data_IF_248385477103
#
_entry.id   IF_248385477103
#
_cell.length_a   1.000
_cell.length_b   1.000
_cell.length_c   1.000
_cell.angle_alpha   90.00
_cell.angle_beta   90.00
_cell.angle_gamma   90.00
#
_symmetry.space_group_name_H-M   'P 1'
#
loop_
_entity.id
_entity.type
_entity.pdbx_description
1 polymer ?
#
# COMPACT_ATOMS: atom_id res chain seq x y z
N UNK A 1 3.37 8.07 -0.44
CA UNK A 1 3.34 7.13 -1.35
C UNK A 1 4.05 6.01 -0.88
N UNK A 2 3.32 4.63 -1.56
CA UNK A 2 4.15 3.20 -1.16
C UNK A 2 4.24 2.83 0.23
N UNK A 3 3.63 3.57 1.37
CA UNK A 3 3.85 2.83 2.24
C UNK A 3 3.65 1.86 3.09
N UNK A 4 2.68 1.07 2.49
CA UNK A 4 1.71 -0.25 2.95
C UNK A 4 2.69 -1.32 2.04
N UNK A 5 4.09 -1.22 0.51
CA UNK A 5 4.85 -1.60 0.28
C UNK A 5 5.74 -1.52 1.11
N UNK A 6 6.25 -0.95 1.25
CA UNK A 6 7.84 -0.65 2.33
C UNK A 6 6.95 -1.60 3.57
N UNK A 7 5.88 -0.82 4.12
CA UNK A 7 5.57 -2.14 5.57
C UNK A 7 6.05 -3.54 4.90
N UNK A 8 5.52 -3.98 3.50
CA UNK A 8 5.46 -5.66 2.97
C UNK A 8 7.27 -5.69 3.11
N UNK A 9 7.66 -4.86 2.53
CA UNK A 9 9.42 -4.98 2.33
C UNK A 9 9.72 -5.49 3.16
N UNK A 10 9.64 -4.60 5.01
CA UNK A 10 10.23 -4.72 5.89
C UNK A 10 9.96 -6.03 6.48
N UNK A 11 8.90 -6.55 6.39
CA UNK A 11 8.51 -7.70 7.08
C UNK A 11 9.21 -8.50 6.23
N UNK A 12 9.39 -8.82 4.90
CA UNK A 12 10.02 -9.72 3.60
C UNK A 12 11.07 -10.07 4.20
N UNK A 13 11.88 -8.86 4.07
CA UNK A 13 13.08 -8.74 4.80
C UNK A 13 13.60 -8.89 6.28
N UNK A 14 13.05 -8.99 6.79
CA UNK A 14 12.95 -9.68 8.23
C UNK A 14 12.87 -11.41 7.89
N UNK A 15 11.78 -11.77 7.62
CA UNK A 15 11.96 -13.22 7.18
C UNK A 15 12.65 -13.74 6.78
N UNK A 16 13.23 -13.15 5.39
CA UNK A 16 14.17 -13.85 4.33
C UNK A 16 15.50 -13.55 4.60
N UNK A 17 15.91 -12.48 4.74
CA UNK A 17 16.96 -11.84 4.63
C UNK A 17 17.74 -11.26 5.90
N UNK A 18 16.90 -11.69 6.71
CA UNK A 18 17.36 -11.15 8.51
C UNK A 18 17.90 -10.02 8.72
N UNK A 19 17.28 -9.12 8.55
CA UNK A 19 17.48 -7.78 8.14
C UNK A 19 16.95 -7.58 10.03
N UNK A 20 17.47 -6.85 10.90
CA UNK A 20 16.84 -6.64 11.87
C UNK A 20 16.81 -7.83 12.86
N UNK A 21 17.21 -8.66 12.58
CA UNK A 21 16.75 -9.75 14.09
C UNK A 21 17.84 -9.80 14.81
N UNK A 22 18.69 -9.12 14.63
CA UNK A 22 19.38 -8.47 16.10
C UNK A 22 18.78 -7.70 17.06
N UNK A 23 17.63 -7.06 16.45
CA UNK A 23 17.07 -6.10 17.06
C UNK A 23 15.75 -6.60 17.64
N UNK A 24 15.04 -7.13 16.98
CA UNK A 24 13.54 -7.74 17.32
C UNK A 24 14.01 -9.34 16.74
N UNK A 25 12.54 -9.90 17.94
CA UNK A 25 12.68 -11.43 17.67
C UNK A 25 11.63 -11.69 16.89
N UNK A 26 10.76 -10.89 16.54
CA UNK A 26 9.35 -10.99 15.84
C UNK A 26 9.21 -9.01 15.29
N UNK A 27 8.22 -9.55 14.13
CA UNK A 27 7.86 -8.07 13.46
C UNK A 27 6.00 -8.28 12.81
N UNK A 28 5.61 -7.43 13.35
CA UNK A 28 4.15 -7.59 13.22
C UNK A 28 3.50 -6.59 12.92
N UNK A 29 2.88 -6.83 11.54
CA UNK A 29 2.36 -6.12 9.71
C UNK A 29 1.00 -6.06 10.73
N UNK A 30 0.26 -4.52 11.07
CA UNK A 30 -0.99 -4.74 11.17
C UNK A 30 -1.73 -3.71 10.40
N UNK A 31 -2.53 -3.93 9.34
CA UNK A 31 -3.34 -2.96 8.43
C UNK A 31 -4.38 -2.79 9.51
N UNK A 32 -4.18 -1.30 9.99
CA UNK A 32 -5.55 -1.01 11.02
C UNK A 32 -6.72 -0.49 10.39
N UNK A 33 -6.82 -0.50 8.71
CA UNK A 33 -8.60 -0.45 8.25
C UNK A 33 -8.98 -1.84 8.64
N UNK A 34 -8.25 -2.95 8.67
CA UNK A 34 -8.82 -3.73 9.28
C UNK A 34 -9.52 -4.49 10.70
N UNK A 35 -9.09 -3.05 11.05
CA UNK A 35 -9.87 -3.23 12.73
C UNK A 35 -10.92 -2.52 12.33
N UNK A 36 -11.51 -2.14 11.73
CA UNK A 36 -13.29 -1.45 11.27
C UNK A 36 -13.91 -3.11 10.60
N UNK A 37 -15.01 -2.83 11.34
CA UNK A 37 -15.95 -3.80 11.37
C UNK A 37 -16.36 -5.04 12.02
N UNK A 38 -15.16 -5.10 13.09
CA UNK A 38 -15.14 -6.02 14.19
C UNK A 38 -16.59 -6.62 15.02
N UNK A 39 -17.48 -5.45 14.79
CA UNK A 39 -19.16 -5.86 15.18
C UNK A 39 -18.85 -5.79 16.47
N UNK A 40 -19.44 -6.55 17.07
CA UNK A 40 -19.64 -6.70 18.60
C UNK A 40 -18.30 -7.31 18.77
N UNK A 41 -17.56 -8.24 18.53
CA UNK A 41 -15.94 -8.78 19.21
C UNK A 41 -15.34 -7.64 19.81
N UNK A 42 -14.59 -8.26 20.93
CA UNK A 42 -13.81 -7.93 21.88
C UNK A 42 -12.28 -6.88 20.67
N UNK A 43 -12.35 -5.66 21.47
CA UNK A 43 -10.61 -4.91 20.44
C UNK A 43 -10.03 -5.03 21.70
N UNK A 44 -9.39 -6.22 21.27
CA UNK A 44 -7.92 -6.91 22.04
C UNK A 44 -7.17 -7.59 20.93
N UNK A 45 -6.04 -8.07 21.71
CA UNK A 45 -4.94 -9.03 20.57
C UNK A 45 -5.28 -10.31 19.72
N UNK A 46 -6.12 -10.80 21.14
CA UNK A 46 -6.87 -12.28 20.59
C UNK A 46 -7.43 -12.12 18.97
N UNK A 47 -8.23 -11.00 19.31
CA UNK A 47 -9.35 -10.87 18.13
C UNK A 47 -8.00 -10.28 17.24
N UNK A 48 -7.40 -9.50 17.61
CA UNK A 48 -6.77 -8.96 15.90
C UNK A 48 -5.74 -10.32 15.53
N UNK A 49 -5.23 -11.16 16.48
CA UNK A 49 -4.44 -12.43 15.81
C UNK A 49 -5.41 -12.88 15.68
N UNK A 50 -6.64 -13.68 15.49
CA UNK A 50 -7.38 -14.57 14.74
C UNK A 50 -8.63 -13.86 13.68
N UNK A 51 -8.27 -12.12 13.56
CA UNK A 51 -8.88 -11.82 12.29
C UNK A 51 -7.80 -11.32 11.18
N UNK A 52 -7.00 -11.25 11.83
CA UNK A 52 -5.82 -10.92 10.65
C UNK A 52 -4.61 -11.61 10.84
N UNK A 53 -3.79 -12.84 11.54
CA UNK A 53 -2.70 -13.29 10.94
C UNK A 53 -3.30 -14.46 10.42
N UNK A 54 -4.44 -15.14 11.46
CA UNK A 54 -5.17 -16.69 11.57
C UNK A 54 -6.21 -16.63 10.58
N UNK A 55 -6.87 -15.77 9.73
CA UNK A 55 -8.13 -15.56 9.28
C UNK A 55 -8.17 -17.05 8.24
N UNK A 56 -7.26 -17.57 7.31
CA UNK A 56 -7.04 -18.36 6.61
C UNK A 56 -7.27 -19.55 7.13
N UNK A 57 -7.22 -19.82 8.06
CA UNK A 57 -7.21 -21.28 9.30
C UNK A 57 -8.68 -21.63 8.45
N UNK A 58 -9.04 -22.99 8.47
CA UNK A 58 -10.46 -23.11 7.86
C UNK A 58 -11.04 -23.81 9.31
N UNK A 59 -10.16 -24.58 10.09
CA UNK A 59 -10.77 -24.85 11.57
C UNK A 59 -10.90 -23.97 12.11
N UNK A 60 -11.95 -22.92 12.98
CA UNK A 60 -12.34 -22.54 13.98
C UNK A 60 -11.72 -22.51 15.21
N UNK A 61 -11.52 -23.82 15.68
CA UNK A 61 -10.81 -24.39 17.17
C UNK A 61 -9.48 -24.06 16.81
N UNK A 62 -8.52 -24.79 15.68
CA UNK A 62 -7.30 -24.35 15.49
C UNK A 62 -7.00 -22.56 15.59
N UNK A 63 -8.08 -21.97 14.81
CA UNK A 63 -7.87 -20.41 14.36
C UNK A 63 -7.85 -20.15 16.41
N UNK A 64 -8.76 -20.52 17.09
CA UNK A 64 -8.71 -19.73 18.39
C UNK A 64 -7.28 -20.10 19.30
N UNK A 65 -6.86 -21.49 18.86
CA UNK A 65 -5.93 -21.42 19.63
C UNK A 65 -4.60 -21.26 18.90
N UNK A 66 -4.43 -20.80 18.03
CA UNK A 66 -3.30 -20.08 17.43
C UNK A 66 -3.41 -18.56 17.80
N UNK A 67 -4.58 -17.88 17.78
CA UNK A 67 -4.15 -16.35 18.14
C UNK A 67 -4.18 -16.54 19.74
N UNK A 68 -4.73 -17.24 20.52
CA UNK A 68 -4.39 -17.63 22.22
C UNK A 68 -2.66 -17.57 22.29
N UNK A 69 -2.34 -18.76 21.81
CA UNK A 69 -0.73 -19.10 21.90
C UNK A 69 0.16 -17.90 21.84
N UNK A 70 -0.33 -17.53 19.87
CA UNK A 70 0.54 -15.99 19.70
C UNK A 70 0.31 -14.88 20.64
N UNK A 71 -1.06 -14.69 21.24
CA UNK A 71 -1.06 -13.65 22.46
C UNK A 71 0.17 -13.80 23.38
N UNK A 72 -0.66 -15.69 24.18
CA UNK A 72 0.45 -15.20 25.20
C UNK A 72 1.86 -15.42 24.92
N UNK A 73 2.49 -15.72 23.68
CA UNK A 73 4.22 -15.29 23.16
C UNK A 73 3.97 -13.90 22.98
N UNK A 74 3.05 -13.05 22.79
CA UNK A 74 3.32 -11.45 22.80
C UNK A 74 3.41 -10.70 23.91
N UNK A 75 3.11 -11.57 25.44
CA UNK A 75 3.11 -10.71 26.72
C UNK A 75 4.28 -11.18 27.32
N UNK A 76 5.30 -11.70 26.27
CA UNK A 76 6.75 -12.02 27.33
C UNK A 76 7.31 -10.91 26.67
N UNK A 77 7.63 -10.04 28.22
CA UNK A 77 8.26 -8.71 28.39
C UNK A 77 9.86 -9.17 28.38
N UNK A 78 10.45 -9.92 27.51
CA UNK A 78 11.77 -10.05 27.25
C UNK A 78 11.91 -10.35 26.13
N UNK A 79 10.99 -10.63 24.94
CA UNK A 79 10.93 -10.75 23.18
C UNK A 79 10.69 -9.48 23.05
N UNK A 80 11.34 -8.86 21.64
CA UNK A 80 11.08 -7.60 21.32
C UNK A 80 10.86 -7.45 20.07
N UNK A 81 9.41 -6.75 20.13
CA UNK A 81 8.87 -7.02 19.30
C UNK A 81 8.64 -5.47 18.25
N UNK A 82 8.74 -5.77 17.21
CA UNK A 82 8.56 -4.62 16.34
C UNK A 82 7.27 -4.42 15.52
N UNK A 83 6.10 -3.27 16.29
CA UNK A 83 4.82 -3.27 15.42
C UNK A 83 4.93 -2.31 14.11
N UNK A 84 4.81 -2.96 13.24
CA UNK A 84 4.12 -1.84 11.61
C UNK A 84 2.67 -1.67 11.73
N UNK A 85 2.17 -0.41 11.80
CA UNK A 85 0.70 0.00 11.74
C UNK A 85 0.85 0.37 10.76
N UNK A 86 -0.04 0.03 9.67
CA UNK A 86 -0.18 0.32 8.59
C UNK A 86 -1.38 1.22 8.54
N UNK A 87 -1.81 2.65 8.08
CA UNK A 87 -2.91 3.33 7.42
C UNK A 87 -3.43 3.66 8.86
N UNK A 88 -2.41 4.85 9.28
CA UNK A 88 -3.48 5.47 10.46
C UNK A 88 -4.96 6.32 10.12
N UNK A 89 -4.44 6.90 8.79
CA UNK A 89 -5.57 8.07 8.41
C UNK A 89 -6.57 7.47 8.15
N UNK A 90 -6.59 5.88 8.16
CA UNK A 90 -7.99 5.20 7.77
C UNK A 90 -8.62 4.87 9.14
N UNK A 91 -8.33 5.40 10.20
CA UNK A 91 -9.07 4.92 11.42
C UNK A 91 -9.20 6.09 12.45
N UNK A 92 -7.82 7.12 12.32
CA UNK A 92 -8.15 8.46 13.31
C UNK A 92 -8.99 9.25 13.00
N UNK A 93 -9.80 9.18 12.63
CA UNK A 93 -10.54 10.36 12.13
C UNK A 93 -12.48 9.88 12.33
N UNK A 94 -12.62 8.43 12.57
CA UNK A 94 -13.98 7.87 12.10
C UNK A 94 -14.26 7.33 13.81
N UNK A 95 -13.30 7.50 14.46
CA UNK A 95 -13.73 6.88 16.26
C UNK A 95 -13.79 8.13 17.05
N UNK A 96 -15.13 7.83 17.91
CA UNK A 96 -14.78 9.24 18.97
C UNK A 96 -13.92 8.16 20.27
N UNK A 97 -13.47 9.12 21.03
CA UNK A 97 -12.49 8.39 21.85
C UNK A 97 -13.13 7.62 22.91
N UNK A 98 -14.16 7.92 23.28
CA UNK A 98 -14.49 7.08 24.33
C UNK A 98 -14.89 5.43 23.59
N UNK A 99 -14.71 5.36 22.39
CA UNK A 99 -14.69 3.62 21.92
C UNK A 99 -13.86 2.86 22.43
N UNK A 100 -14.69 1.58 22.44
CA UNK A 100 -13.79 0.09 22.76
C UNK A 100 -12.28 0.55 21.54
N UNK A 101 -12.87 0.74 20.06
CA UNK A 101 -11.99 0.58 18.72
C UNK A 101 -10.64 1.60 19.58
N UNK A 102 -11.02 2.60 19.39
CA UNK A 102 -10.34 3.74 20.10
C UNK A 102 -9.13 4.04 21.42
N UNK A 103 -9.52 2.90 22.17
CA UNK A 103 -9.16 2.41 23.14
C UNK A 103 -7.99 0.82 22.61
N UNK A 104 -8.16 0.58 22.20
CA UNK A 104 -7.55 -0.56 21.50
C UNK A 104 -6.50 0.18 20.41
N UNK A 105 -6.81 0.81 19.51
CA UNK A 105 -5.82 1.60 18.52
C UNK A 105 -4.56 2.69 19.16
N UNK A 106 -5.55 3.25 20.83
CA UNK A 106 -4.22 3.70 21.20
C UNK A 106 -3.21 2.59 21.88
N UNK A 107 -3.60 1.73 22.58
CA UNK A 107 -2.47 0.24 23.21
C UNK A 107 -1.82 0.16 22.10
N UNK A 108 -2.22 -0.46 21.02
CA UNK A 108 -1.30 -0.78 19.56
C UNK A 108 -0.05 0.83 19.20
N UNK A 109 -0.28 1.77 18.96
CA UNK A 109 0.46 2.70 19.26
C UNK A 109 1.06 3.40 20.30
N UNK A 110 1.01 3.04 21.44
CA UNK A 110 1.80 2.79 22.32
C UNK A 110 2.87 1.67 23.12
N UNK A 111 2.87 0.76 22.32
CA UNK A 111 3.40 -0.34 22.27
C UNK A 111 5.26 0.38 21.86
N UNK A 112 5.88 -0.35 22.35
CA UNK A 112 7.39 0.21 23.00
C UNK A 112 8.11 0.10 21.17
N UNK A 113 7.96 -0.35 20.24
CA UNK A 113 8.49 -0.59 18.99
C UNK A 113 7.65 0.14 17.88
N UNK A 114 7.49 0.68 17.57
CA UNK A 114 6.06 0.99 16.14
C UNK A 114 6.55 1.67 15.45
N UNK A 115 5.84 1.27 14.16
CA UNK A 115 6.48 2.16 12.99
C UNK A 115 5.05 2.30 12.60
N UNK A 116 4.67 3.63 11.90
CA UNK A 116 3.51 3.93 12.14
C UNK A 116 2.96 4.73 10.59
N UNK A 117 2.58 4.25 9.60
CA UNK A 117 1.92 4.88 8.13
C UNK A 117 0.73 5.64 8.52
N UNK A 118 0.76 6.51 7.57
CA UNK A 118 -0.08 7.68 7.35
C UNK A 118 -0.11 8.26 6.17
N UNK A 119 -1.12 9.33 6.01
CA UNK A 119 -1.66 9.74 5.08
C UNK A 119 -1.01 11.22 5.40
N UNK A 120 -0.52 12.66 5.12
CA UNK A 120 -0.64 13.64 5.81
C UNK A 120 -1.43 14.37 6.39
N UNK A 121 -1.11 15.05 7.45
CA UNK A 121 -2.49 15.70 7.91
C UNK A 121 -3.26 14.24 8.87
N UNK A 122 -2.69 13.11 9.48
CA UNK A 122 -3.33 12.13 10.69
C UNK A 122 -3.02 12.69 11.62
N UNK A 123 -3.87 12.83 12.42
CA UNK A 123 -4.35 13.21 14.10
C UNK A 123 -3.66 11.76 14.84
N UNK A 124 -3.00 12.07 15.25
CA UNK A 124 -2.38 10.71 16.81
C UNK A 124 -3.57 10.83 17.86
N UNK A 125 -4.21 9.81 18.26
CA UNK A 125 -4.80 9.31 19.26
C UNK A 125 -4.72 10.47 20.42
N UNK A 126 -5.39 10.91 21.75
CA UNK A 126 -5.17 11.66 22.66
C UNK A 126 -4.17 10.57 23.53
N UNK A 127 -3.35 10.85 24.33
CA UNK A 127 -2.47 10.16 25.35
C UNK A 127 -1.66 8.95 24.53
N UNK A 128 -1.34 9.00 22.97
CA UNK A 128 -0.31 8.51 22.44
C UNK A 128 0.93 8.85 22.83
N UNK A 129 2.11 8.15 22.89
CA UNK A 129 3.17 8.91 22.82
C UNK A 129 3.83 10.03 22.24
N UNK A 130 4.77 11.05 22.21
CA UNK A 130 5.47 11.31 20.95
C UNK A 130 6.48 10.55 20.25
N UNK A 131 5.96 10.57 18.83
CA UNK A 131 7.00 9.88 17.71
C UNK A 131 8.21 10.92 17.52
N UNK A 132 9.16 10.16 17.95
CA UNK A 132 10.59 10.10 17.97
C UNK A 132 10.79 10.22 16.35
N UNK A 133 10.29 9.94 15.82
CA UNK A 133 11.13 9.68 14.19
C UNK A 133 9.96 9.94 13.16
N UNK A 134 9.96 11.04 12.50
CA UNK A 134 8.83 11.31 10.90
C UNK A 134 9.77 11.36 9.87
N UNK A 135 9.21 10.41 9.22
CA UNK A 135 9.87 10.54 7.92
C UNK A 135 8.83 10.16 6.78
N UNK A 136 9.10 11.07 5.65
CA UNK A 136 8.22 11.69 4.17
C UNK A 136 8.98 10.67 2.94
N UNK A 137 7.93 9.84 2.41
CA UNK A 137 8.38 9.17 1.47
C UNK A 137 8.04 10.18 0.22
N UNK A 138 9.36 10.12 -0.43
CA UNK A 138 9.56 10.92 -1.64
C UNK A 138 9.44 10.09 -2.68
N UNK A 139 9.15 10.97 -3.85
CA UNK A 139 8.86 10.24 -4.81
C UNK A 139 10.26 9.56 -5.80
N UNK A 140 9.90 9.10 -6.77
CA UNK A 140 11.21 7.81 -7.81
C UNK A 140 11.48 9.14 -8.77
N UNK A 141 13.06 9.56 -8.24
CA UNK A 141 13.94 9.47 -9.37
C UNK A 141 14.12 8.88 -10.93
N UNK A 142 14.37 10.12 -11.64
CA UNK A 142 14.87 9.06 -12.84
C UNK A 142 15.67 7.85 -12.98
N UNK A 143 16.74 8.15 -12.42
CA UNK A 143 17.63 6.49 -12.23
C UNK A 143 16.63 5.65 -11.82
N UNK A 144 15.70 5.54 -10.42
CA UNK A 144 14.79 4.60 -9.87
C UNK A 144 13.64 4.33 -11.09
N UNK A 145 13.05 5.11 -11.34
CA UNK A 145 12.21 4.40 -12.63
C UNK A 145 12.77 3.78 -13.74
N UNK A 146 13.90 3.71 -13.99
CA UNK A 146 14.67 2.81 -15.10
C UNK A 146 14.97 1.73 -14.49
N UNK A 147 15.33 1.82 -12.93
CA UNK A 147 15.75 0.59 -12.42
C UNK A 147 14.34 -0.70 -12.14
N UNK A 148 13.58 0.58 -11.95
CA UNK A 148 11.83 -0.15 -11.79
C UNK A 148 11.27 -1.15 -13.24
N UNK A 149 11.66 -0.18 -14.19
CA UNK A 149 11.44 -0.37 -15.53
C UNK A 149 12.10 -2.22 -15.81
N UNK A 150 13.46 -1.90 -15.71
CA UNK A 150 14.42 -3.20 -15.56
C UNK A 150 14.05 -4.45 -14.78
N UNK A 151 13.54 -4.40 -13.98
CA UNK A 151 12.74 -4.81 -12.53
C UNK A 151 11.31 -5.67 -12.99
N UNK A 152 10.98 -4.78 -13.97
CA UNK A 152 9.30 -5.15 -14.07
C UNK A 152 9.47 -5.74 -15.19
N UNK A 153 10.54 -5.68 -16.49
CA UNK A 153 10.39 -6.34 -18.00
C UNK A 153 11.69 -6.94 -18.50
N UNK A 154 11.34 -7.85 -18.75
CA UNK A 154 12.73 -8.88 -19.22
C UNK A 154 12.97 -8.23 -20.86
N UNK A 155 12.16 -7.79 -21.54
CA UNK A 155 12.30 -7.15 -22.82
C UNK A 155 12.64 -5.82 -22.60
N UNK A 156 14.65 -5.67 -23.35
CA UNK A 156 14.84 -4.41 -23.60
C UNK A 156 14.06 -3.62 -24.09
N UNK A 157 13.28 -3.96 -25.29
CA UNK A 157 12.98 -3.36 -26.60
C UNK A 157 11.67 -2.20 -26.23
N UNK A 158 10.82 -3.15 -24.90
CA UNK A 158 9.73 -2.44 -24.22
C UNK A 158 10.35 -1.34 -23.22
N UNK A 159 11.36 -2.00 -22.20
CA UNK A 159 11.72 -0.61 -21.86
C UNK A 159 11.96 0.46 -22.49
N UNK A 160 12.76 0.69 -23.32
CA UNK A 160 13.39 1.49 -24.29
C UNK A 160 12.42 2.25 -24.77
N UNK A 161 10.98 1.52 -24.97
CA UNK A 161 9.85 2.39 -25.46
C UNK A 161 9.01 3.14 -25.15
N UNK A 162 9.62 2.57 -23.55
CA UNK A 162 8.80 2.93 -22.58
C UNK A 162 9.94 4.53 -21.85
N UNK A 163 10.83 4.31 -21.75
CA UNK A 163 11.39 4.99 -21.67
C UNK A 163 11.83 6.43 -22.64
N UNK A 164 11.86 6.16 -24.10
CA UNK A 164 11.54 7.17 -25.14
C UNK A 164 10.30 8.15 -25.06
N UNK A 165 9.08 7.19 -24.55
CA UNK A 165 7.63 7.77 -24.59
C UNK A 165 8.07 8.41 -23.05
N UNK A 166 8.40 7.84 -21.91
CA UNK A 166 8.73 9.32 -21.13
C UNK A 166 9.72 10.77 -21.27
N UNK A 167 10.26 10.19 -22.07
CA UNK A 167 11.26 11.50 -22.79
C UNK A 167 10.76 12.10 -23.41
N UNK A 168 9.89 12.24 -24.29
CA UNK A 168 9.12 12.66 -25.15
C UNK A 168 7.52 13.51 -25.15
N UNK A 169 7.47 13.10 -23.17
CA UNK A 169 5.98 13.51 -22.47
C UNK A 169 6.44 14.21 -20.99
N UNK A 170 7.03 15.07 -20.96
CA UNK A 170 7.63 15.72 -19.78
C UNK A 170 6.25 15.30 -18.83
N UNK A 171 5.34 15.69 -18.87
CA UNK A 171 4.30 15.84 -18.03
C UNK A 171 4.22 14.06 -17.57
N UNK A 172 4.11 13.13 -18.51
CA UNK A 172 3.62 11.53 -17.88
C UNK A 172 5.27 11.42 -17.56
N UNK A 173 7.02 12.22 -17.80
CA UNK A 173 7.49 12.20 -16.59
C UNK A 173 7.59 11.62 -15.57
N UNK A 174 6.90 13.30 -15.30
CA UNK A 174 6.85 13.94 -13.92
C UNK A 174 5.65 13.16 -13.06
N UNK A 175 4.42 12.64 -13.70
CA UNK A 175 3.35 11.88 -13.01
C UNK A 175 3.88 10.05 -12.87
N UNK A 176 4.99 9.64 -13.45
CA UNK A 176 5.46 8.59 -13.51
C UNK A 176 6.35 8.38 -12.10
N UNK A 177 6.59 9.60 -11.24
CA UNK A 177 7.70 9.33 -10.26
C UNK A 177 6.19 8.80 -9.28
N UNK A 178 5.59 9.20 -9.07
CA UNK A 178 4.86 8.24 -8.07
C UNK A 178 4.76 6.88 -8.46
N UNK A 179 5.10 5.79 -7.78
CA UNK A 179 4.86 4.63 -7.83
C UNK A 179 3.96 3.35 -8.31
N UNK A 180 2.81 4.05 -8.09
CA UNK A 180 1.40 3.68 -8.04
C UNK A 180 1.17 3.86 -9.82
N UNK A 181 1.48 4.76 -10.51
CA UNK A 181 1.37 5.55 -11.63
C UNK A 181 2.22 4.87 -12.60
N UNK A 182 3.66 4.62 -11.90
CA UNK A 182 4.52 3.68 -13.03
C UNK A 182 4.16 2.30 -12.94
N UNK A 183 3.36 1.54 -12.12
CA UNK A 183 3.26 0.52 -12.26
C UNK A 183 1.48 0.22 -13.18
N UNK A 184 1.07 0.97 -12.92
CA UNK A 184 -0.11 1.03 -13.64
C UNK A 184 0.19 1.39 -15.59
N UNK A 185 1.38 2.46 -15.61
CA UNK A 185 1.38 2.39 -16.92
C UNK A 185 2.49 1.23 -17.36
N UNK A 186 3.23 0.38 -16.58
CA UNK A 186 3.53 -1.10 -16.85
C UNK A 186 2.70 -1.90 -17.10
N UNK A 187 2.24 -2.17 -16.31
CA UNK A 187 0.73 -2.83 -16.66
C UNK A 187 -0.16 -2.79 -18.01
N UNK A 188 -0.33 -1.45 -18.48
CA UNK A 188 -0.79 -1.37 -19.77
C UNK A 188 0.04 -1.69 -21.07
N UNK A 189 1.14 -1.63 -20.84
CA UNK A 189 2.75 -2.24 -21.59
C UNK A 189 3.19 -3.37 -21.34
N UNK A 190 2.44 -4.34 -20.73
CA UNK A 190 2.44 -5.66 -20.17
C UNK A 190 1.47 -6.45 -20.93
N UNK A 191 0.24 -5.85 -21.70
CA UNK A 191 -0.83 -6.24 -22.08
C UNK A 191 0.05 -6.58 -23.72
N UNK A 192 0.44 -7.20 -24.20
CA UNK A 192 0.69 -7.44 -25.43
C UNK A 192 -0.86 -7.10 -26.63
N UNK A 193 -1.29 -6.14 -26.35
CA UNK A 193 -2.52 -5.68 -27.39
C UNK A 193 -1.29 -5.72 -28.54
N UNK A 194 -1.82 -6.89 -29.23
CA UNK A 194 -0.74 -6.92 -30.85
C UNK A 194 -1.39 -5.90 -31.72
N UNK A 195 -1.54 -4.67 -31.20
CA UNK A 195 -1.21 -3.49 -31.80
C UNK A 195 -0.06 -2.66 -31.66
N UNK A 196 0.85 -2.89 -32.87
CA UNK A 196 2.12 -1.86 -32.85
C UNK A 196 1.59 -0.37 -32.30
N UNK A 197 2.49 -0.04 -31.35
CA UNK A 197 2.64 1.01 -30.19
C UNK A 197 2.68 2.13 -31.64
N UNK A 198 1.83 2.42 -32.39
CA UNK A 198 1.91 3.78 -32.93
C UNK A 198 1.22 4.58 -31.65
N UNK A 199 2.34 5.87 -30.99
CA UNK A 199 1.20 6.67 -30.10
C UNK A 199 0.24 7.28 -30.35
N UNK A 200 -0.44 6.66 -31.30
CA UNK A 200 -1.46 7.51 -32.02
C UNK A 200 -2.80 6.95 -31.77
N UNK A 201 -2.85 5.78 -31.30
CA UNK A 201 -3.51 4.68 -31.58
C UNK A 201 -3.81 3.74 -30.08
N UNK A 202 -3.51 4.76 -29.04
CA UNK A 202 -4.02 4.34 -27.50
C UNK A 202 -5.84 4.93 -27.38
N UNK A 203 -6.08 3.71 -27.94
CA UNK A 203 -7.87 3.98 -27.70
C UNK A 203 -8.61 3.96 -26.42
N UNK A 204 -8.04 5.23 -25.62
CA UNK A 204 -8.63 5.67 -24.34
C UNK A 204 -9.84 5.68 -24.29
N UNK A 205 -10.80 6.09 -25.28
CA UNK A 205 -11.92 6.20 -25.91
C UNK A 205 -12.67 5.18 -25.85
N UNK A 206 -12.16 3.58 -26.16
CA UNK A 206 -12.97 2.65 -26.25
C UNK A 206 -13.77 2.81 -25.31
N UNK A 207 -14.96 1.87 -26.01
CA UNK A 207 -16.43 1.72 -24.92
C UNK A 207 -16.64 0.20 -24.94
N UNK A 208 -16.98 0.34 -23.77
CA UNK A 208 -17.76 -0.80 -23.25
C UNK A 208 -18.87 -0.89 -23.81
N UNK A 209 -19.79 -2.26 -23.78
CA UNK A 209 -21.23 -2.88 -24.35
C UNK A 209 -22.04 -1.49 -23.36
N UNK A 210 -21.64 -0.93 -22.64
CA UNK A 210 -22.54 -0.09 -21.52
C UNK A 210 -22.55 1.40 -22.36
N UNK A 211 -21.00 1.66 -22.93
CA UNK A 211 -20.78 2.50 -23.70
C UNK A 211 -19.48 3.61 -22.35
N UNK A 212 -19.19 2.73 -21.67
CA UNK A 212 -17.99 3.02 -20.75
C UNK A 212 -16.76 3.05 -21.09
N UNK A 213 -16.10 4.37 -21.01
CA UNK A 213 -14.86 4.37 -21.09
C UNK A 213 -13.77 4.22 -19.76
N UNK A 214 -12.47 3.51 -19.83
CA UNK A 214 -11.23 3.74 -18.82
C UNK A 214 -11.72 4.80 -18.09
N UNK A 215 -11.41 5.87 -18.97
CA UNK A 215 -11.80 7.56 -17.94
C UNK A 215 -13.58 7.29 -17.17
N UNK A 216 -14.59 6.38 -17.68
CA UNK A 216 -15.80 6.49 -16.87
C UNK A 216 -15.69 5.62 -16.08
N UNK A 217 -14.89 4.57 -15.70
CA UNK A 217 -14.88 3.71 -14.82
C UNK A 217 -13.73 4.24 -13.28
N UNK A 218 -12.62 5.12 -14.09
CA UNK A 218 -12.03 5.50 -13.38
C UNK A 218 -12.52 6.75 -11.77
N UNK A 219 -13.33 7.70 -13.29
CA UNK A 219 -14.69 8.48 -12.47
C UNK A 219 -15.14 7.77 -11.43
N UNK A 220 -16.27 6.73 -11.91
CA UNK A 220 -17.21 6.30 -10.76
C UNK A 220 -16.41 5.65 -9.86
N UNK A 221 -15.44 5.08 -9.81
CA UNK A 221 -14.33 4.66 -8.64
C UNK A 221 -13.91 5.34 -7.70
N UNK A 222 -13.31 7.02 -8.27
CA UNK A 222 -12.52 8.08 -7.59
C UNK A 222 -11.35 7.78 -7.37
N UNK A 223 -11.05 7.71 -8.91
CA UNK A 223 -9.88 6.78 -8.85
C UNK A 223 -8.65 8.21 -9.48
N UNK A 224 -8.79 9.00 -9.01
CA UNK A 224 -8.11 10.46 -9.20
C UNK A 224 -6.54 10.54 -10.09
N UNK A 225 -5.76 9.70 -9.69
CA UNK A 225 -4.90 9.16 -9.61
C UNK A 225 -4.51 8.72 -11.36
N UNK A 226 -5.65 8.06 -11.48
CA UNK A 226 -5.90 7.10 -13.08
C UNK A 226 -6.59 8.03 -13.96
N UNK A 227 -8.21 8.67 -13.28
CA UNK A 227 -8.23 9.62 -14.04
C UNK A 227 -7.06 11.33 -14.66
N UNK A 228 -6.44 11.44 -13.70
CA UNK A 228 -5.09 12.19 -14.49
C UNK A 228 -4.06 11.48 -14.85
N UNK A 229 -4.03 10.33 -14.61
CA UNK A 229 -3.41 9.78 -15.98
C UNK A 229 -3.93 9.43 -17.21
N UNK A 230 -4.95 8.83 -17.16
CA UNK A 230 -5.84 8.81 -18.58
C UNK A 230 -6.09 10.22 -19.32
N UNK A 231 -6.40 10.98 -19.04
CA UNK A 231 -6.30 12.51 -19.15
C UNK A 231 -5.15 12.82 -19.83
N UNK A 232 -4.04 12.51 -18.84
CA UNK A 232 -2.51 12.94 -19.37
C UNK A 232 -2.10 12.19 -20.81
N UNK A 233 -2.67 11.02 -20.66
CA UNK A 233 -2.43 10.19 -21.95
C UNK A 233 -3.33 10.80 -23.16
N UNK A 234 -4.48 10.61 -23.02
CA UNK A 234 -5.29 11.34 -24.25
C UNK A 234 -4.95 12.99 -24.91
N UNK A 235 -4.42 13.79 -23.92
CA UNK A 235 -3.85 15.27 -24.21
C UNK A 235 -2.69 14.94 -24.58
N UNK A 236 -1.79 14.02 -24.83
CA UNK A 236 -0.53 14.16 -25.45
C UNK A 236 -0.94 13.52 -26.74
N UNK A 237 -1.88 12.42 -27.39
CA UNK A 237 -2.52 11.78 -28.20
C UNK A 237 -2.98 13.17 -29.19
N UNK A 238 -4.02 14.16 -28.58
CA UNK A 238 -4.78 15.11 -29.43
C UNK A 238 -4.12 16.22 -30.06
N UNK A 239 -2.63 15.88 -29.56
CA UNK A 239 -1.22 17.18 -29.74
C UNK A 239 -0.45 17.10 -30.99
N UNK A 240 -0.96 15.76 -32.19
CA UNK A 240 -0.16 15.83 -33.26
C UNK A 240 -0.75 16.43 -34.41
#
# INVERSE_FOLDING_TARGET
MGKTTLCKKIVYDFVHHGVWRHLFDRVLCVPLRGLKGWGNSPYNFETLSRLEFFNESKDAKERESLAHAFCGALEDEYARALFILDGLDEVSQEWDSDTHPYGFLRTLLNEKDVIITSRPLAELPYGVNPVDLELETVEFHPKQISDYLKATFRDTEKIDKIQSFLRDHPLMQDLMRIPIQLDALCYIWRQDINTKFDTDELEIDSRDDYGRTPLSYAASYGYEAVIKLLLAIACCLVRK
#
